data_IF_363355425815
#
_entry.id   IF_363355425815
#
_cell.length_a   1.000
_cell.length_b   1.000
_cell.length_c   1.000
_cell.angle_alpha   90.00
_cell.angle_beta   90.00
_cell.angle_gamma   90.00
#
_symmetry.space_group_name_H-M   'P 1'
#
loop_
_entity.id
_entity.type
_entity.pdbx_description
1 polymer ?
#
# COMPACT_ATOMS: atom_id res chain seq x y z
N UNK A 1 -10.27 21.23 -8.29
CA UNK A 1 -9.88 20.98 -9.39
C UNK A 1 -8.86 20.35 -10.00
N UNK A 2 -7.88 20.50 -9.41
CA UNK A 2 -6.54 20.26 -10.04
C UNK A 2 -6.23 18.62 -9.35
N UNK A 3 -6.90 18.40 -8.35
CA UNK A 3 -7.19 16.79 -8.08
C UNK A 3 -8.27 15.77 -8.59
N UNK A 4 -9.41 16.32 -8.95
CA UNK A 4 -9.82 15.86 -9.76
C UNK A 4 -9.65 14.99 -11.21
N UNK A 5 -8.81 16.22 -11.83
CA UNK A 5 -8.16 15.65 -13.15
C UNK A 5 -6.53 14.89 -13.07
N UNK A 6 -6.32 14.60 -11.53
CA UNK A 6 -5.00 13.68 -11.30
C UNK A 6 -5.40 12.35 -11.43
N UNK A 7 -6.77 12.04 -10.55
CA UNK A 7 -7.39 10.58 -10.91
C UNK A 7 -7.77 10.21 -11.91
N UNK A 8 -8.06 9.13 -12.14
CA UNK A 8 -9.16 8.31 -12.80
C UNK A 8 -9.81 7.46 -11.90
N UNK A 9 -11.26 8.15 -12.17
CA UNK A 9 -12.39 8.07 -10.74
C UNK A 9 -13.10 6.83 -11.43
N UNK A 10 -13.23 6.57 -12.54
CA UNK A 10 -14.28 5.49 -13.40
C UNK A 10 -13.74 4.58 -13.34
N UNK A 11 -12.36 3.71 -13.07
CA UNK A 11 -11.71 2.55 -12.14
C UNK A 11 -11.26 2.27 -11.22
N UNK A 12 -11.71 3.55 -9.77
CA UNK A 12 -11.23 3.24 -8.90
C UNK A 12 -11.90 3.56 -8.06
N UNK A 13 -11.38 3.57 -6.59
CA UNK A 13 -11.99 3.83 -5.03
C UNK A 13 -10.67 4.42 -4.93
N UNK A 14 -11.39 5.86 -4.28
CA UNK A 14 -10.57 6.48 -3.22
C UNK A 14 -11.02 6.47 -1.70
N UNK A 15 -10.11 6.91 -1.08
CA UNK A 15 -10.57 6.62 0.54
C UNK A 15 -9.69 7.84 1.07
N UNK A 16 -10.19 8.59 1.80
CA UNK A 16 -9.57 9.56 2.95
C UNK A 16 -9.57 8.42 4.24
N UNK A 17 -8.01 9.05 4.42
CA UNK A 17 -7.63 8.34 6.07
C UNK A 17 -7.78 9.35 6.66
N UNK A 18 -8.42 9.53 7.92
CA UNK A 18 -8.91 10.13 8.72
C UNK A 18 -8.46 10.26 10.29
N UNK A 19 -7.75 10.46 10.82
CA UNK A 19 -7.47 10.18 12.59
C UNK A 19 -8.07 11.14 13.81
N UNK A 20 -8.39 10.91 14.55
CA UNK A 20 -9.33 11.59 15.63
C UNK A 20 -9.45 12.96 14.91
N UNK A 21 -10.62 12.61 13.92
CA UNK A 21 -11.05 14.01 12.80
C UNK A 21 -10.68 14.83 12.23
N UNK A 22 -9.16 14.38 11.86
CA UNK A 22 -8.54 15.32 10.91
C UNK A 22 -8.23 14.24 9.87
N UNK A 23 -8.52 14.95 8.57
CA UNK A 23 -7.73 14.08 7.30
C UNK A 23 -6.62 14.09 7.25
N UNK A 24 -5.91 12.91 7.31
CA UNK A 24 -4.36 12.52 7.37
C UNK A 24 -3.73 12.16 6.00
N UNK A 25 -4.86 11.94 5.25
CA UNK A 25 -4.25 11.53 4.06
C UNK A 25 -5.33 10.63 3.00
N UNK A 26 -4.39 10.30 2.07
CA UNK A 26 -5.28 9.32 1.47
C UNK A 26 -4.77 8.08 0.40
N UNK A 27 -5.65 7.25 -0.08
CA UNK A 27 -4.81 5.84 -0.33
C UNK A 27 -6.25 5.31 -1.62
N UNK A 28 -5.84 4.70 -2.82
CA UNK A 28 -6.90 4.10 -3.80
C UNK A 28 -6.35 2.81 -4.26
N UNK A 29 -7.79 2.08 -4.43
CA UNK A 29 -7.70 1.02 -5.19
C UNK A 29 -7.96 1.15 -6.26
N UNK A 30 -6.83 0.71 -7.27
CA UNK A 30 -6.75 0.93 -8.67
C UNK A 30 -7.06 -0.18 -9.53
N UNK A 31 -7.47 -0.20 -10.72
CA UNK A 31 -7.40 -1.39 -11.89
C UNK A 31 -7.55 -1.99 -11.54
N UNK A 32 -9.13 -2.53 -11.43
CA UNK A 32 -9.64 -3.28 -10.70
C UNK A 32 -9.92 -4.85 -12.21
N UNK A 33 -9.25 -5.83 -11.90
CA UNK A 33 -9.45 -6.62 -13.09
C UNK A 33 -9.94 -7.93 -12.61
N UNK A 34 -11.52 -8.25 -12.49
CA UNK A 34 -12.23 -8.89 -11.80
C UNK A 34 -12.35 -10.47 -12.25
N UNK A 35 -12.29 -10.57 -13.73
CA UNK A 35 -11.88 -11.70 -14.25
C UNK A 35 -10.40 -12.54 -14.31
N UNK A 36 -9.81 -11.88 -13.25
CA UNK A 36 -8.18 -12.10 -12.62
C UNK A 36 -7.79 -12.58 -11.16
N UNK A 37 -9.24 -11.57 -10.87
CA UNK A 37 -9.01 -11.15 -9.10
C UNK A 37 -7.65 -10.47 -9.01
N UNK A 38 -7.76 -9.40 -9.39
CA UNK A 38 -6.35 -8.80 -9.50
C UNK A 38 -7.03 -6.70 -9.03
N UNK A 39 -5.98 -6.29 -8.63
CA UNK A 39 -6.33 -5.26 -8.07
C UNK A 39 -5.37 -3.97 -7.03
N UNK A 40 -4.80 -2.84 -7.25
CA UNK A 40 -3.80 -2.67 -7.25
C UNK A 40 -4.33 -1.44 -6.13
N UNK A 41 -3.13 -1.58 -4.99
CA UNK A 41 -3.30 -0.18 -3.93
C UNK A 41 -2.27 1.13 -4.67
N UNK A 42 -2.73 2.13 -5.00
CA UNK A 42 -1.97 2.71 -4.96
C UNK A 42 -2.38 4.52 -4.66
N UNK A 43 -1.77 5.31 -5.38
CA UNK A 43 -2.30 6.58 -5.48
C UNK A 43 -2.14 7.38 -3.61
N UNK A 44 -0.76 6.65 -2.89
CA UNK A 44 -0.82 6.95 -1.48
C UNK A 44 -0.39 8.05 -0.78
N UNK A 45 -1.32 8.99 -0.53
CA UNK A 45 -0.67 10.41 0.25
C UNK A 45 -0.97 10.31 1.50
N UNK A 46 0.54 10.15 2.12
CA UNK A 46 0.50 10.47 4.00
C UNK A 46 0.89 11.99 4.30
N UNK A 47 -0.03 12.36 4.89
CA UNK A 47 0.57 13.88 5.68
C UNK A 47 1.91 13.55 6.60
N UNK A 48 2.77 14.95 7.12
CA UNK A 48 3.92 14.51 8.06
C UNK A 48 3.30 13.60 9.12
N UNK A 49 1.93 13.62 9.71
CA UNK A 49 1.44 13.32 10.69
C UNK A 49 1.60 11.68 10.66
N UNK A 50 1.36 11.45 9.50
CA UNK A 50 0.99 9.86 9.29
C UNK A 50 2.22 8.91 8.55
N UNK A 51 3.21 9.63 7.80
CA UNK A 51 4.50 9.63 7.34
C UNK A 51 5.16 8.11 8.92
N UNK A 52 5.59 6.87 8.40
CA UNK A 52 6.35 6.22 9.37
C UNK A 52 5.17 5.92 10.67
N UNK A 53 4.46 5.84 10.69
CA UNK A 53 3.26 5.78 11.56
C UNK A 53 2.61 4.55 11.90
N UNK A 54 2.48 3.81 13.03
CA UNK A 54 1.12 2.97 13.09
C UNK A 54 0.01 3.18 12.17
N UNK A 55 -0.58 3.86 11.68
CA UNK A 55 -1.82 4.36 11.26
C UNK A 55 -1.27 4.34 9.26
N UNK A 56 -0.37 4.35 9.20
CA UNK A 56 0.55 4.58 7.67
C UNK A 56 0.13 2.61 7.34
N UNK A 57 0.62 1.85 8.29
CA UNK A 57 0.71 0.37 8.67
C UNK A 57 -0.57 0.14 8.57
N UNK A 58 -1.96 0.44 9.60
CA UNK A 58 -2.93 0.07 9.56
C UNK A 58 -3.62 -0.22 8.52
N UNK A 59 -3.57 1.61 7.72
CA UNK A 59 -4.73 1.56 6.73
C UNK A 59 -3.58 0.64 5.47
N UNK A 60 -2.93 0.41 5.41
CA UNK A 60 -2.55 -0.36 4.51
C UNK A 60 -3.07 -2.08 4.79
N UNK A 61 -2.57 -2.45 5.49
CA UNK A 61 -3.42 -3.94 6.55
C UNK A 61 -5.18 -3.94 6.35
N UNK A 62 -5.80 -2.56 6.91
CA UNK A 62 -6.86 -2.86 5.71
C UNK A 62 -7.72 -2.80 5.18
N UNK A 63 -6.67 -2.09 3.82
CA UNK A 63 -6.97 -2.67 2.54
C UNK A 63 -6.61 -3.65 2.01
N UNK A 64 -5.41 -4.28 2.11
CA UNK A 64 -5.25 -5.92 2.37
C UNK A 64 -6.04 -6.69 2.92
N UNK A 65 -6.43 -6.74 3.63
CA UNK A 65 -7.80 -7.44 4.83
C UNK A 65 -9.12 -7.43 3.85
N UNK A 66 -9.24 -6.10 3.59
CA UNK A 66 -10.68 -6.27 2.67
C UNK A 66 -10.40 -6.61 1.17
N UNK A 67 -9.66 -6.65 0.67
CA UNK A 67 -9.30 -6.85 -0.34
C UNK A 67 -9.62 -8.56 -0.95
N UNK A 68 -8.62 -9.08 0.05
CA UNK A 68 -9.11 -10.66 0.29
C UNK A 68 -9.99 -11.16 0.58
N UNK A 69 -11.08 -10.65 1.80
CA UNK A 69 -11.98 -10.83 2.07
C UNK A 69 -12.98 -10.92 0.34
N UNK A 70 -12.74 -10.25 -0.05
CA UNK A 70 -13.38 -9.70 -1.52
C UNK A 70 -13.02 -10.79 -2.42
N UNK A 71 -12.00 -11.54 -2.23
CA UNK A 71 -11.98 -13.10 -3.30
C UNK A 71 -11.03 -12.03 -3.81
N UNK A 72 -10.05 -11.26 -4.04
CA UNK A 72 -8.70 -10.96 -5.02
C UNK A 72 -7.84 -11.71 -4.70
N UNK A 73 -7.62 -12.71 -5.29
CA UNK A 73 -6.03 -13.36 -5.69
C UNK A 73 -4.84 -12.80 -5.23
N UNK A 74 -4.76 -11.23 -6.06
CA UNK A 74 -3.75 -10.92 -6.20
C UNK A 74 -3.52 -9.24 -5.94
N UNK A 75 -3.09 -8.50 -5.32
CA UNK A 75 -2.92 -7.38 -4.55
C UNK A 75 -1.64 -6.53 -5.61
N UNK A 76 -1.21 -5.68 -5.78
CA UNK A 76 -0.43 -4.82 -6.67
C UNK A 76 -0.06 -4.21 -6.01
N UNK A 77 1.33 -3.29 -6.58
CA UNK A 77 2.10 -2.04 -6.23
C UNK A 77 3.05 -1.96 -7.18
N UNK A 78 2.83 -0.55 -7.41
CA UNK A 78 3.79 -0.08 -8.33
C UNK A 78 3.95 1.33 -8.20
N UNK A 79 5.67 1.92 -8.40
CA UNK A 79 6.18 2.87 -7.98
C UNK A 79 7.03 3.00 -9.48
N UNK A 80 7.21 4.37 -9.37
CA UNK A 80 8.78 4.97 -10.49
C UNK A 80 9.61 4.14 -9.54
N UNK A 81 10.63 3.70 -10.40
CA UNK A 81 12.01 3.16 -10.79
C UNK A 81 12.87 4.07 -9.25
N UNK A 82 13.26 4.93 -9.46
CA UNK A 82 13.83 6.13 -8.87
C UNK A 82 12.74 6.60 -7.53
N UNK A 83 11.97 5.98 -7.16
CA UNK A 83 11.14 6.51 -5.72
C UNK A 83 10.95 4.86 -4.93
N UNK A 84 12.70 5.31 -4.25
CA UNK A 84 13.03 4.50 -3.30
C UNK A 84 12.70 4.42 -1.90
N UNK A 85 11.72 5.29 -1.51
CA UNK A 85 11.00 5.52 -0.10
C UNK A 85 9.38 4.18 -0.59
N UNK A 86 9.04 4.41 -1.44
CA UNK A 86 8.25 3.70 -2.19
C UNK A 86 8.27 2.01 -2.34
N UNK A 87 9.77 1.53 -3.03
CA UNK A 87 10.15 0.37 -3.09
C UNK A 87 10.52 0.04 -1.63
N UNK A 88 10.88 0.62 -0.86
CA UNK A 88 11.59 0.01 0.53
C UNK A 88 9.76 0.17 1.45
N UNK A 89 8.86 1.36 1.33
CA UNK A 89 7.60 0.62 1.50
C UNK A 89 6.95 -0.93 1.40
N UNK A 90 6.82 -0.95 -0.02
CA UNK A 90 6.34 -2.24 -0.71
C UNK A 90 7.03 -3.13 0.21
N UNK A 91 8.16 -3.61 -0.06
CA UNK A 91 9.09 -4.44 0.66
C UNK A 91 8.79 -4.76 2.31
N UNK A 92 8.76 -3.55 2.86
CA UNK A 92 8.32 -3.83 4.46
C UNK A 92 7.19 -4.40 4.61
N UNK A 93 6.16 -3.92 4.03
CA UNK A 93 4.76 -4.22 3.82
C UNK A 93 4.23 -5.64 3.51
N UNK A 94 5.75 -6.57 3.28
CA UNK A 94 5.17 -7.79 2.69
C UNK A 94 5.52 -7.70 1.45
N UNK A 95 5.18 -6.71 0.42
CA UNK A 95 4.98 -7.12 -1.21
C UNK A 95 6.22 -7.99 -1.77
N UNK A 96 6.59 -9.16 -2.75
CA UNK A 96 7.57 -9.03 -3.46
C UNK A 96 7.60 -8.31 -4.45
N UNK A 97 8.91 -8.31 -4.88
CA UNK A 97 9.14 -7.10 -6.06
C UNK A 97 9.33 -8.78 -7.31
N UNK A 98 8.48 -8.15 -8.25
CA UNK A 98 8.16 -9.02 -9.37
C UNK A 98 9.03 -8.80 -10.72
N UNK A 99 9.47 -7.25 -10.88
CA UNK A 99 10.52 -7.07 -12.18
C UNK A 99 10.06 -5.67 -12.22
N UNK A 100 10.91 -5.11 -13.87
CA UNK A 100 11.31 -3.82 -14.11
C UNK A 100 10.41 -3.69 -15.31
N UNK A 101 9.63 -3.05 -15.16
CA UNK A 101 8.97 -2.51 -16.42
C UNK A 101 10.04 -0.80 -17.11
N UNK A 102 10.38 -1.46 -18.23
CA UNK A 102 11.59 -0.43 -18.56
C UNK A 102 10.91 0.53 -19.75
N UNK A 103 10.90 1.78 -19.47
CA UNK A 103 10.35 3.03 -20.49
C UNK A 103 8.36 2.50 -20.52
N UNK A 104 8.48 2.28 -19.32
CA UNK A 104 6.54 1.67 -19.26
C UNK A 104 5.88 3.10 -19.46
N UNK A 105 6.35 3.98 -19.07
CA UNK A 105 5.40 5.52 -19.03
C UNK A 105 6.09 6.77 -19.32
N UNK A 106 5.49 7.79 -19.83
CA UNK A 106 6.33 8.95 -20.18
C UNK A 106 5.29 9.85 -19.13
N UNK A 107 6.42 10.53 -18.28
CA UNK A 107 5.78 11.31 -16.74
C UNK A 107 6.44 12.73 -17.00
N UNK A 108 5.99 13.76 -17.49
CA UNK A 108 6.16 15.21 -17.21
C UNK A 108 7.46 15.30 -18.81
N UNK A 109 6.56 14.39 -19.54
CA UNK A 109 8.40 14.48 -20.95
C UNK A 109 10.04 13.63 -20.67
N UNK A 110 9.32 12.65 -19.56
CA UNK A 110 10.51 12.03 -19.41
C UNK A 110 10.03 10.08 -19.28
N UNK A 111 11.07 9.63 -19.79
CA UNK A 111 10.81 7.69 -19.61
C UNK A 111 10.90 7.71 -18.26
N UNK A 112 9.99 7.18 -17.89
CA UNK A 112 9.41 6.58 -16.68
C UNK A 112 9.48 4.96 -16.24
N UNK A 113 10.58 4.27 -15.59
CA UNK A 113 10.22 2.62 -15.15
C UNK A 113 9.64 2.04 -14.36
N UNK A 114 8.68 1.59 -14.20
CA UNK A 114 8.22 1.12 -13.15
C UNK A 114 8.28 0.17 -12.52
N UNK A 115 8.76 -0.26 -11.07
CA UNK A 115 8.71 -1.22 -10.50
C UNK A 115 7.58 -1.85 -9.74
N UNK A 116 7.32 -3.05 -10.07
CA UNK A 116 6.22 -4.16 -9.96
C UNK A 116 6.10 -5.18 -8.39
N UNK A 117 5.60 -4.92 -8.06
CA UNK A 117 5.04 -5.55 -5.98
C UNK A 117 3.70 -6.33 -6.25
N UNK A 118 3.86 -7.35 -5.77
CA UNK A 118 2.84 -8.09 -5.58
C UNK A 118 2.36 -8.68 -4.22
N UNK A 119 1.75 -8.64 -3.76
CA UNK A 119 1.04 -9.92 -2.11
C UNK A 119 -0.09 -10.62 -3.19
N UNK A 120 0.23 -12.33 -2.71
CA UNK A 120 -0.65 -13.45 -3.70
C UNK A 120 -1.78 -13.83 -2.09
N UNK A 121 -2.98 -14.58 -2.53
CA UNK A 121 -3.54 -15.02 -1.44
C UNK A 121 -2.82 -16.18 -1.30
N UNK A 122 -1.93 -17.00 -1.19
CA UNK A 122 -1.36 -17.81 -0.47
C UNK A 122 -0.72 -17.41 0.57
N UNK A 123 0.60 -16.25 0.04
CA UNK A 123 1.30 -15.13 0.98
C UNK A 123 0.30 -14.71 2.21
N UNK A 124 -1.19 -14.19 1.71
CA UNK A 124 -1.75 -13.51 2.93
C UNK A 124 -1.99 -14.51 4.39
N UNK A 125 -2.31 -15.97 4.57
CA UNK A 125 -2.43 -16.62 5.10
C UNK A 125 -1.07 -15.98 6.53
N UNK A 126 -0.38 -16.48 6.05
CA UNK A 126 1.29 -15.33 6.76
C UNK A 126 1.14 -14.46 7.19
N UNK A 127 1.16 -13.56 6.38
CA UNK A 127 1.11 -12.17 6.41
C UNK A 127 0.06 -11.63 7.82
N UNK A 128 -1.50 -11.63 7.32
CA UNK A 128 -1.90 -11.60 8.17
C UNK A 128 -1.85 -11.72 9.56
N UNK A 129 -1.58 -12.49 10.29
CA UNK A 129 -1.12 -12.70 11.83
C UNK A 129 -0.28 -12.09 11.79
N UNK A 130 0.81 -11.94 11.09
CA UNK A 130 2.10 -11.09 11.16
C UNK A 130 1.76 -9.64 11.39
N UNK A 131 0.66 -9.06 10.42
CA UNK A 131 0.19 -7.96 10.46
C UNK A 131 -0.66 -7.24 12.12
N UNK A 132 -1.57 -8.26 12.35
CA UNK A 132 -2.04 -8.30 13.55
C UNK A 132 -1.36 -8.42 15.10
N UNK A 133 -0.37 -9.20 15.01
CA UNK A 133 0.70 -9.43 15.88
C UNK A 133 1.49 -7.67 16.14
N UNK A 134 2.10 -7.36 14.78
CA UNK A 134 2.56 -6.09 14.70
C UNK A 134 1.95 -4.83 15.56
N UNK A 135 0.75 -5.08 14.96
CA UNK A 135 -0.27 -4.05 15.23
C UNK A 135 -0.82 -3.53 16.81
N UNK A 136 -0.64 -4.94 17.45
CA UNK A 136 -1.06 -4.95 19.07
C UNK A 136 -0.30 -4.09 19.94
N UNK A 137 -0.85 -3.34 20.59
CA UNK A 137 -0.79 -2.55 21.59
C UNK A 137 0.77 -2.94 22.33
N UNK A 138 0.95 -3.99 22.49
CA UNK A 138 2.42 -4.58 23.37
C UNK A 138 3.02 -4.20 22.55
N UNK A 139 3.43 -4.25 21.07
CA UNK A 139 4.63 -3.99 20.30
C UNK A 139 5.23 -2.59 20.40
N UNK A 140 4.36 -1.43 20.82
CA UNK A 140 4.77 -0.06 20.84
C UNK A 140 4.99 0.54 22.22
N UNK A 141 5.99 1.14 22.73
CA UNK A 141 6.10 1.40 23.60
C UNK A 141 5.31 3.36 24.40
N UNK A 142 5.57 3.71 25.34
CA UNK A 142 4.62 4.36 25.55
C UNK A 142 5.06 6.00 24.87
N UNK A 143 6.02 5.85 24.05
CA UNK A 143 6.41 7.13 22.68
C UNK A 143 5.27 6.55 21.83
N UNK A 144 4.81 5.34 21.62
CA UNK A 144 4.48 4.81 20.21
C UNK A 144 5.31 4.22 19.00
N UNK A 145 6.73 4.45 19.75
CA UNK A 145 7.35 3.54 19.17
C UNK A 145 7.66 2.13 19.05
N UNK A 146 7.93 1.11 18.01
CA UNK A 146 7.33 -0.14 17.75
C UNK A 146 8.96 -0.76 18.39
N UNK A 147 8.63 -1.90 18.95
CA UNK A 147 9.94 -3.28 20.03
C UNK A 147 10.19 -3.76 18.75
N UNK A 148 9.24 -4.46 17.46
CA UNK A 148 10.04 -5.42 16.62
C UNK A 148 9.18 -5.09 15.50
N UNK A 149 10.16 -5.05 14.31
CA UNK A 149 9.35 -4.74 13.13
C UNK A 149 8.57 -5.74 12.08
N UNK A 150 7.80 -4.90 11.52
CA UNK A 150 6.99 -6.32 11.00
C UNK A 150 7.62 -7.59 10.43
N UNK A 151 8.93 -6.77 9.71
CA UNK A 151 9.66 -8.57 9.42
C UNK A 151 9.89 -9.07 10.29
N UNK A 152 9.95 -9.38 11.89
CA UNK A 152 10.42 -10.17 12.31
C UNK A 152 9.15 -10.92 13.14
N UNK A 153 7.74 -10.77 11.89
CA UNK A 153 6.59 -10.89 12.37
C UNK A 153 6.37 -12.49 11.29
N UNK A 154 6.99 -11.76 10.08
CA UNK A 154 6.91 -12.32 8.73
C UNK A 154 7.49 -14.06 8.78
#
# INVERSE_FOLDING_TARGET
ESLKNSFNFKDSTHFLIEIEGEICGWIALLNPRLDNGAIEIGNVYFSHRMKKSRSATETIFLLLQQCFKQRFRRIEWKCDDCNQPSKAAALRLGFQYEGLFRQDRIVKGRNRNTAWFSIIDEEWSDLEPAYQQWLSPENFDAKGIQKKRLSDFI
#
